data_IF_037861302145
#
_entry.id   IF_037861302145
#
_cell.length_a   1.000
_cell.length_b   1.000
_cell.length_c   1.000
_cell.angle_alpha   90.00
_cell.angle_beta   90.00
_cell.angle_gamma   90.00
#
_symmetry.space_group_name_H-M   'P 1'
#
loop_
_entity.id
_entity.type
_entity.pdbx_description
1 polymer ?
#
# COMPACT_ATOMS: atom_id res chain seq x y z
N UNK A 1 -7.54 7.40 -1.91
CA UNK A 1 -7.31 6.27 -1.42
C UNK A 1 -8.43 4.95 -1.98
N UNK A 2 -8.71 3.92 -2.32
CA UNK A 2 -9.85 3.64 -3.15
C UNK A 2 -9.33 2.07 -3.07
N UNK A 3 -10.82 1.36 -3.16
CA UNK A 3 -10.71 -0.08 -3.36
C UNK A 3 -10.01 -0.81 -1.75
N UNK A 4 -10.44 0.16 -0.98
CA UNK A 4 -9.43 -0.96 0.76
C UNK A 4 -10.27 -1.85 1.51
N UNK A 5 -9.69 -2.84 1.44
CA UNK A 5 -9.79 -3.70 2.21
C UNK A 5 -9.41 -4.28 3.45
N UNK A 6 -9.64 -4.54 4.84
CA UNK A 6 -8.93 -5.75 5.65
C UNK A 6 -9.67 -6.55 5.95
N UNK A 7 -8.44 -7.66 5.76
CA UNK A 7 -8.74 -9.31 5.78
C UNK A 7 -8.70 -9.89 7.29
N UNK A 8 -7.85 -9.42 7.79
CA UNK A 8 -7.76 -10.21 9.03
C UNK A 8 -7.20 -8.79 10.08
N UNK A 9 -6.76 -8.67 11.62
CA UNK A 9 -6.50 -8.13 12.65
C UNK A 9 -4.61 -8.08 12.89
N UNK A 10 -4.22 -7.01 12.57
CA UNK A 10 -2.81 -7.24 12.86
C UNK A 10 -2.93 -7.12 14.22
N UNK A 11 -1.89 -7.82 14.98
CA UNK A 11 -1.40 -7.35 16.48
C UNK A 11 0.08 -7.12 16.78
N UNK A 12 0.10 -6.58 18.20
CA UNK A 12 1.38 -6.61 18.99
C UNK A 12 2.28 -7.86 18.50
N UNK A 13 3.52 -7.18 18.12
CA UNK A 13 4.57 -8.36 17.06
C UNK A 13 4.33 -8.89 16.49
N UNK A 14 3.13 -9.04 15.22
CA UNK A 14 3.22 -9.14 13.95
C UNK A 14 4.37 -7.89 12.94
N UNK A 15 5.07 -8.66 12.03
CA UNK A 15 5.34 -8.38 11.17
C UNK A 15 4.69 -7.81 10.12
N UNK A 16 4.00 -6.81 9.85
CA UNK A 16 3.59 -6.55 8.73
C UNK A 16 4.59 -6.21 7.31
N UNK A 17 4.45 -6.99 6.05
CA UNK A 17 4.89 -7.18 5.26
C UNK A 17 4.19 -6.34 3.74
N UNK A 18 4.91 -4.99 3.63
CA UNK A 18 3.94 -4.73 2.19
C UNK A 18 4.99 -4.92 1.36
N UNK A 19 3.80 -5.45 -0.21
CA UNK A 19 4.13 -5.12 -1.57
C UNK A 19 3.46 -4.05 -2.17
N UNK A 20 4.27 -3.12 -2.50
CA UNK A 20 3.89 -2.27 -3.21
C UNK A 20 4.06 -2.51 -4.70
N UNK A 21 3.17 -2.16 -5.70
CA UNK A 21 3.01 -2.01 -7.42
C UNK A 21 3.04 -0.58 -8.08
N UNK A 22 3.35 -0.15 -9.15
CA UNK A 22 2.75 0.78 -9.67
C UNK A 22 1.64 0.68 -10.85
N UNK A 23 0.39 0.79 -10.45
CA UNK A 23 -0.74 0.49 -11.28
C UNK A 23 -0.40 1.31 -12.80
N UNK A 24 0.52 2.42 -12.92
CA UNK A 24 0.68 3.25 -14.16
C UNK A 24 2.11 3.69 -13.65
N UNK A 25 3.09 3.87 -15.05
CA UNK A 25 4.00 4.77 -14.98
C UNK A 25 3.93 6.59 -14.19
N UNK A 26 4.75 6.89 -13.43
CA UNK A 26 4.84 7.82 -12.81
C UNK A 26 4.60 8.62 -13.99
N UNK A 27 3.94 9.79 -13.13
CA UNK A 27 3.62 11.01 -14.65
C UNK A 27 3.13 12.38 -13.55
N UNK A 28 3.56 13.52 -13.96
CA UNK A 28 3.73 14.46 -13.31
C UNK A 28 3.56 14.54 -11.82
N UNK A 29 4.98 13.64 -11.37
CA UNK A 29 5.19 13.48 -9.91
C UNK A 29 4.15 12.78 -9.43
N UNK A 30 3.19 12.18 -10.25
CA UNK A 30 1.60 11.69 -9.05
C UNK A 30 2.18 9.92 -9.42
N UNK A 31 1.94 8.92 -8.22
CA UNK A 31 2.35 7.78 -8.18
C UNK A 31 1.07 7.03 -7.99
N UNK A 32 0.87 6.57 -8.64
CA UNK A 32 -0.31 5.45 -8.82
C UNK A 32 -0.20 4.13 -8.31
N UNK A 33 -0.45 3.78 -7.45
CA UNK A 33 0.10 2.60 -6.67
C UNK A 33 -0.79 1.53 -6.25
N UNK A 34 -0.94 -0.23 -6.23
CA UNK A 34 -1.72 -0.61 -5.57
C UNK A 34 -0.60 -1.37 -4.42
N UNK A 35 -1.08 -1.34 -2.68
CA UNK A 35 -1.12 -2.20 -2.26
C UNK A 35 -1.00 -3.37 -1.00
N UNK A 36 -0.76 -4.40 -0.99
CA UNK A 36 -0.79 -5.61 -0.22
C UNK A 36 -0.34 -5.48 0.96
N UNK A 37 -0.47 -5.94 2.27
CA UNK A 37 0.23 -5.65 3.51
C UNK A 37 0.11 -7.31 3.98
N UNK A 38 0.75 -8.02 4.41
CA UNK A 38 0.79 -9.67 4.49
C UNK A 38 1.70 -9.47 6.05
N UNK A 39 1.22 -10.29 7.05
CA UNK A 39 0.84 -10.92 8.19
C UNK A 39 1.29 -12.29 8.19
N UNK A 40 2.66 -12.81 8.74
CA UNK A 40 2.46 -14.64 8.57
C UNK A 40 2.42 -15.12 7.57
N UNK A 41 2.65 -14.45 6.11
CA UNK A 41 2.33 -14.98 4.44
C UNK A 41 0.93 -14.88 4.23
N UNK A 42 0.19 -14.43 5.25
CA UNK A 42 -1.18 -14.56 4.75
C UNK A 42 -1.83 -12.78 4.82
N UNK A 43 -3.02 -12.54 3.59
CA UNK A 43 -3.22 -10.95 3.13
C UNK A 43 -3.52 -10.54 4.53
N UNK A 44 -3.68 -9.32 5.09
CA UNK A 44 -3.70 -8.64 5.76
C UNK A 44 -4.53 -7.54 5.39
N UNK A 45 -4.14 -6.39 4.35
CA UNK A 45 -4.76 -5.69 3.93
C UNK A 45 -3.89 -5.46 2.68
N UNK A 46 -4.88 -4.62 2.08
CA UNK A 46 -5.02 -4.44 0.46
C UNK A 46 -5.96 -3.20 0.14
N UNK A 47 -5.25 -2.17 -0.48
CA UNK A 47 -5.26 -0.73 -0.98
C UNK A 47 -4.88 -0.29 -2.14
N UNK A 48 -5.83 1.00 -3.28
CA UNK A 48 -4.99 1.29 -3.94
C UNK A 48 -5.21 2.96 -4.01
N UNK A 49 -4.13 3.50 -4.19
CA UNK A 49 -3.18 4.63 -3.64
C UNK A 49 -2.78 5.49 -4.78
N UNK A 50 -3.19 7.21 -4.45
CA UNK A 50 -2.62 8.48 -5.31
C UNK A 50 -1.90 9.02 -4.96
N UNK A 51 -0.16 9.04 -4.64
CA UNK A 51 0.74 10.13 -3.99
C UNK A 51 1.40 10.74 -4.95
N UNK A 52 1.46 12.04 -4.13
CA UNK A 52 2.28 13.10 -4.61
C UNK A 52 3.62 13.35 -4.41
N UNK A 53 4.50 13.37 -5.07
CA UNK A 53 6.03 13.76 -4.98
C UNK A 53 6.14 15.22 -4.69
N UNK A 54 6.30 15.70 -3.61
CA UNK A 54 7.09 17.11 -3.60
C UNK A 54 7.97 17.58 -2.91
N UNK A 55 8.82 18.34 -3.45
CA UNK A 55 10.61 18.64 -2.59
C UNK A 55 10.13 18.90 -0.91
N UNK A 56 11.24 18.01 -0.57
CA UNK A 56 11.15 18.56 1.41
C UNK A 56 11.42 20.05 1.03
N UNK A 57 10.99 20.46 2.74
CA UNK A 57 11.24 22.15 2.79
C UNK A 57 12.60 22.49 3.44
#
# INVERSE_FOLDING_TARGET
IDNVKFKQKVLPGDTLVFHLELMSPIRRGLVNMKGRGYVRGQLASEAEMLAKIVKDK
#
